data_IF_335409298528
#
_entry.id   IF_335409298528
#
_cell.length_a   1.000
_cell.length_b   1.000
_cell.length_c   1.000
_cell.angle_alpha   90.00
_cell.angle_beta   90.00
_cell.angle_gamma   90.00
#
_symmetry.space_group_name_H-M   'P 1'
#
loop_
_entity.id
_entity.type
_entity.pdbx_description
1 polymer ?
#
# COMPACT_ATOMS: atom_id res chain seq x y z
N UNK A 1 21.03 -22.68 -3.50
CA UNK A 1 20.49 -21.90 -2.48
C UNK A 1 18.62 -22.08 -3.12
N UNK A 2 17.60 -22.43 -2.29
CA UNK A 2 16.35 -21.52 -2.55
C UNK A 2 16.40 -20.37 -2.94
N UNK A 3 15.89 -19.94 -3.93
CA UNK A 3 15.45 -17.97 -3.85
C UNK A 3 14.10 -18.01 -3.23
N UNK A 4 14.61 -17.32 -1.87
CA UNK A 4 13.02 -16.96 -1.73
C UNK A 4 12.38 -15.51 -2.40
N UNK A 5 11.59 -15.10 -2.38
CA UNK A 5 10.58 -14.35 -3.02
C UNK A 5 10.02 -13.55 -2.08
N UNK A 6 10.40 -12.16 -1.91
CA UNK A 6 10.15 -10.98 -1.02
C UNK A 6 8.60 -10.47 -1.04
N UNK A 7 7.54 -10.94 -0.45
CA UNK A 7 6.12 -9.69 -1.06
C UNK A 7 5.97 -9.20 0.47
N UNK A 8 5.23 -8.07 0.58
CA UNK A 8 5.10 -7.54 1.97
C UNK A 8 4.09 -7.01 1.53
N UNK A 9 3.34 -6.83 3.00
CA UNK A 9 1.70 -6.62 2.76
C UNK A 9 1.28 -5.24 3.62
N UNK A 10 1.02 -4.48 3.68
CA UNK A 10 0.47 -3.43 4.79
C UNK A 10 -0.79 -2.86 4.79
N UNK A 11 -0.95 -1.89 5.55
CA UNK A 11 -2.11 -1.79 6.40
C UNK A 11 -1.99 -0.17 6.64
N UNK A 12 -2.49 0.90 5.73
CA UNK A 12 -2.68 1.78 6.07
C UNK A 12 -4.01 2.81 6.23
N UNK A 13 -3.57 3.34 7.38
CA UNK A 13 -5.03 4.09 7.83
C UNK A 13 -5.38 5.56 7.48
N UNK A 14 -5.99 5.65 6.57
CA UNK A 14 -6.53 6.44 5.58
C UNK A 14 -6.81 8.12 6.56
N UNK A 15 -7.27 7.70 7.36
CA UNK A 15 -7.41 9.16 8.44
C UNK A 15 -6.47 9.61 9.06
N UNK A 16 -5.08 8.86 9.08
CA UNK A 16 -4.12 9.67 9.50
C UNK A 16 -3.43 10.56 8.95
N UNK A 17 -2.91 11.50 10.20
CA UNK A 17 -2.90 13.02 10.02
C UNK A 17 -1.96 13.29 8.49
N UNK A 18 -1.00 12.66 8.38
CA UNK A 18 -0.26 12.69 7.17
C UNK A 18 -0.63 12.90 5.98
N UNK A 19 -1.86 11.88 5.29
CA UNK A 19 -2.10 11.86 4.45
C UNK A 19 -3.19 12.96 4.31
N UNK A 20 -3.34 14.02 5.25
CA UNK A 20 -4.08 15.30 4.84
C UNK A 20 -2.93 16.27 4.62
N UNK A 21 -1.74 15.99 4.96
CA UNK A 21 -0.82 17.12 4.47
C UNK A 21 -0.66 16.78 3.01
N UNK A 22 -0.16 15.30 2.58
CA UNK A 22 0.08 14.94 1.22
C UNK A 22 -1.02 15.17 0.56
N UNK A 23 -2.15 15.09 0.70
CA UNK A 23 -3.44 15.37 -0.52
C UNK A 23 -3.32 16.95 -0.44
N UNK A 24 -3.33 17.86 0.50
CA UNK A 24 -3.23 19.39 0.28
C UNK A 24 -2.39 20.10 -0.52
N UNK A 25 -0.76 19.44 -0.27
CA UNK A 25 0.29 19.39 -1.20
C UNK A 25 0.04 19.30 -2.64
N UNK A 26 -0.42 17.92 -2.61
CA UNK A 26 -0.15 17.93 -4.24
C UNK A 26 -1.98 17.93 -4.51
N UNK A 27 -2.57 17.79 -4.62
CA UNK A 27 -3.83 18.24 -4.66
C UNK A 27 -4.42 19.49 -5.79
N UNK A 28 -2.94 20.44 -5.68
CA UNK A 28 -3.35 21.83 -5.98
C UNK A 28 -3.11 21.59 -7.29
N UNK A 29 -2.67 20.45 -8.17
CA UNK A 29 -2.91 20.27 -9.54
C UNK A 29 -4.19 19.49 -10.04
N UNK A 30 -5.07 20.46 -10.55
CA UNK A 30 -6.49 20.42 -10.85
C UNK A 30 -7.27 19.81 -11.34
N UNK A 31 -6.66 18.40 -11.16
CA UNK A 31 -7.43 16.77 -12.04
C UNK A 31 -7.46 16.17 -10.17
N UNK A 32 -7.69 16.20 -9.54
CA UNK A 32 -7.42 15.72 -7.80
C UNK A 32 -8.78 16.10 -7.64
N UNK A 33 -9.46 17.17 -7.44
CA UNK A 33 -10.53 17.63 -7.27
C UNK A 33 -11.81 16.99 -7.28
N UNK A 34 -12.07 15.32 -8.17
CA UNK A 34 -13.32 14.73 -8.03
C UNK A 34 -13.23 13.68 -6.98
N UNK A 35 -12.15 13.15 -6.54
CA UNK A 35 -11.85 11.68 -6.17
C UNK A 35 -12.07 12.12 -4.39
N UNK A 36 -13.06 10.97 -3.97
CA UNK A 36 -12.71 10.65 -2.67
C UNK A 36 -11.63 10.58 -1.74
N UNK A 37 -11.01 10.84 -0.49
CA UNK A 37 -10.34 10.88 0.34
C UNK A 37 -9.45 9.31 0.00
N UNK A 38 -10.44 8.29 0.36
CA UNK A 38 -10.04 7.31 -0.23
C UNK A 38 -9.64 6.63 -1.72
N UNK A 39 -9.46 7.51 -2.47
CA UNK A 39 -9.54 7.18 -3.90
C UNK A 39 -8.30 7.50 -4.43
N UNK A 40 -8.05 9.35 -3.55
CA UNK A 40 -6.83 10.01 -3.81
C UNK A 40 -5.63 9.59 -3.31
N UNK A 41 -5.52 8.68 -2.27
CA UNK A 41 -4.71 8.71 -1.05
C UNK A 41 -4.06 7.08 -1.77
N UNK A 42 -5.35 6.36 -2.53
CA UNK A 42 -4.69 4.94 -3.59
C UNK A 42 -4.09 5.19 -4.52
N UNK A 43 -4.67 6.72 -5.85
CA UNK A 43 -3.72 7.37 -6.57
C UNK A 43 -2.48 7.95 -6.21
N UNK A 44 -1.96 8.70 -5.10
CA UNK A 44 -0.77 8.67 -4.62
C UNK A 44 0.14 7.97 -4.00
N UNK A 45 -0.06 6.71 -3.78
CA UNK A 45 0.40 5.78 -3.55
C UNK A 45 0.95 4.86 -4.81
N UNK A 46 0.15 4.96 -5.95
CA UNK A 46 0.35 4.17 -6.96
C UNK A 46 1.34 5.27 -8.03
N UNK A 47 1.11 6.60 -7.56
CA UNK A 47 1.85 7.64 -8.06
C UNK A 47 3.29 7.75 -7.02
N UNK A 48 3.84 6.59 -6.43
CA UNK A 48 5.08 6.93 -5.81
C UNK A 48 4.97 7.61 -4.15
N UNK A 49 4.09 7.49 -3.97
CA UNK A 49 4.30 8.54 -2.07
C UNK A 49 4.36 7.41 -1.37
N UNK A 50 4.77 6.47 -1.52
CA UNK A 50 5.51 5.36 -0.64
C UNK A 50 6.50 5.43 -0.27
N UNK A 51 7.17 5.19 -1.10
CA UNK A 51 8.71 5.50 -1.18
C UNK A 51 9.52 6.96 -0.86
N UNK A 52 8.34 7.83 -1.03
CA UNK A 52 8.90 9.09 -0.90
C UNK A 52 8.63 9.36 1.18
N UNK A 53 7.31 8.43 1.37
CA UNK A 53 6.90 8.44 2.93
C UNK A 53 8.17 6.98 3.70
N UNK A 54 8.05 6.17 3.33
CA UNK A 54 8.55 5.13 3.96
C UNK A 54 9.41 4.23 3.27
N UNK A 55 10.78 5.12 2.70
CA UNK A 55 11.84 4.53 1.91
C UNK A 55 12.07 2.96 2.10
N UNK A 56 12.33 3.09 3.44
CA UNK A 56 13.01 1.98 4.12
C UNK A 56 11.95 0.75 4.12
N UNK A 57 10.49 0.83 3.48
CA UNK A 57 10.18 0.25 2.56
C UNK A 57 9.92 -0.82 1.29
N UNK A 58 10.33 0.30 1.04
CA UNK A 58 10.78 0.27 -1.03
C UNK A 58 12.46 -0.41 -1.16
N UNK A 59 13.42 -0.24 -0.34
CA UNK A 59 14.64 -0.21 -0.08
C UNK A 59 14.94 -1.73 0.51
N UNK A 60 13.86 -2.43 0.68
CA UNK A 60 14.07 -3.89 1.67
C UNK A 60 14.31 -5.24 0.69
N UNK A 61 13.87 -5.35 -0.63
CA UNK A 61 13.74 -6.39 -1.27
C UNK A 61 14.68 -7.15 -1.38
N UNK A 62 14.65 -8.42 -1.80
CA UNK A 62 15.74 -9.24 -2.38
C UNK A 62 17.37 -8.52 -2.95
N UNK A 63 18.12 -9.23 -2.60
CA UNK A 63 19.31 -8.45 -3.18
C UNK A 63 19.09 -6.68 -3.55
N UNK A 64 18.94 -6.09 -2.52
CA UNK A 64 18.84 -4.59 -2.75
C UNK A 64 17.83 -4.05 -3.79
N UNK A 65 17.11 -4.90 -4.24
CA UNK A 65 16.12 -4.63 -5.17
C UNK A 65 15.11 -3.93 -4.67
N UNK A 66 14.06 -2.77 -5.15
CA UNK A 66 13.38 -2.19 -4.83
C UNK A 66 11.81 -3.18 -4.95
N UNK A 67 11.37 -3.21 -3.80
CA UNK A 67 9.43 -3.75 -4.19
C UNK A 67 8.80 -2.83 -4.99
N UNK A 68 8.01 -3.57 -5.81
CA UNK A 68 7.13 -3.06 -6.78
C UNK A 68 5.53 -2.55 -5.69
N UNK A 69 4.71 -1.70 -6.01
CA UNK A 69 3.82 -1.42 -5.87
C UNK A 69 2.58 -2.45 -6.35
N UNK A 70 2.12 -3.43 -6.46
CA UNK A 70 1.38 -4.92 -6.78
C UNK A 70 -0.04 -4.69 -7.35
N UNK A 71 -0.88 -4.10 -6.25
CA UNK A 71 -1.90 -3.87 -5.48
C UNK A 71 -2.65 -3.06 -4.35
N UNK A 72 -3.37 -2.12 -4.90
CA UNK A 72 -4.11 -1.70 -3.98
C UNK A 72 -5.44 -1.53 -3.83
N UNK A 73 -5.86 -2.38 -2.52
CA UNK A 73 -7.14 -2.64 -2.00
C UNK A 73 -7.89 -1.63 -0.92
N UNK A 74 -8.77 -0.90 -1.26
CA UNK A 74 -9.90 -0.14 -0.28
C UNK A 74 -10.68 -0.98 0.36
N UNK A 75 -9.89 -1.26 1.79
CA UNK A 75 -11.50 -1.46 2.74
C UNK A 75 -12.24 -0.10 3.80
N UNK A 76 -13.06 -0.64 4.73
CA UNK A 76 -13.72 0.68 4.96
C UNK A 76 -13.03 1.95 5.86
N UNK A 77 -12.02 1.61 6.21
CA UNK A 77 -11.38 2.99 6.56
C UNK A 77 -9.41 2.33 6.69
N UNK A 78 -9.30 1.36 5.58
CA UNK A 78 -7.53 1.22 5.03
C UNK A 78 -7.72 0.85 3.99
N UNK A 79 -6.31 0.89 4.08
CA UNK A 79 -6.15 0.71 2.33
C UNK A 79 -5.05 -0.51 2.30
N UNK A 80 -5.08 -1.45 2.14
CA UNK A 80 -4.46 -2.89 1.98
C UNK A 80 -3.51 -2.65 0.88
N UNK A 81 -2.14 -2.88 0.74
CA UNK A 81 -1.25 -2.61 0.03
C UNK A 81 -0.54 -4.28 -0.40
N UNK A 82 -0.05 -4.40 -1.28
CA UNK A 82 0.91 -5.52 -1.59
C UNK A 82 2.13 -4.64 -2.93
N UNK A 83 3.19 -5.67 -1.59
CA UNK A 83 4.28 -5.02 -2.78
C UNK A 83 5.09 -6.17 -2.77
N UNK A 84 5.94 -6.31 -4.28
CA UNK A 84 6.69 -7.88 -4.41
C UNK A 84 7.56 -7.28 -5.51
N UNK A 85 8.47 -8.50 -5.63
CA UNK A 85 9.29 -8.36 -6.60
C UNK A 85 8.71 -8.64 -7.94
N UNK A 86 9.34 -7.78 -9.03
CA UNK A 86 8.53 -7.63 -10.02
C UNK A 86 8.64 -8.66 -11.35
N UNK A 87 9.14 -9.78 -10.49
CA UNK A 87 9.44 -10.97 -11.42
C UNK A 87 8.70 -12.33 -10.78
N UNK A 88 7.47 -12.05 -9.68
CA UNK A 88 6.56 -13.22 -9.28
C UNK A 88 5.19 -12.97 -8.75
N UNK A 89 4.21 -13.63 -9.36
CA UNK A 89 2.96 -13.75 -9.43
C UNK A 89 2.82 -13.84 -7.56
N UNK A 90 2.02 -12.53 -7.07
CA UNK A 90 1.78 -12.55 -5.75
C UNK A 90 1.18 -13.40 -5.09
N UNK A 91 -0.02 -14.29 -5.94
CA UNK A 91 -0.66 -15.21 -5.20
C UNK A 91 -0.39 -16.26 -5.22
N UNK A 92 0.08 -16.41 -3.62
CA UNK A 92 0.45 -17.47 -2.99
C UNK A 92 -0.70 -17.93 -2.87
N UNK A 93 -1.27 -19.03 -2.82
CA UNK A 93 -2.06 -19.76 -2.21
C UNK A 93 -2.68 -19.84 -0.78
N UNK A 94 -1.57 -19.74 -0.12
CA UNK A 94 -1.31 -20.08 1.65
C UNK A 94 -0.88 -18.65 1.86
N UNK A 95 -1.38 -17.32 1.39
CA UNK A 95 -1.12 -16.07 1.96
C UNK A 95 -2.58 -15.64 2.49
N UNK A 96 -2.70 -15.13 3.84
CA UNK A 96 -3.67 -14.92 4.52
C UNK A 96 -3.71 -13.40 4.06
N UNK A 97 -5.01 -13.52 3.74
CA UNK A 97 -5.44 -11.48 3.64
C UNK A 97 -5.80 -10.77 4.81
N UNK A 98 -5.12 -9.75 4.91
CA UNK A 98 -4.80 -9.29 6.14
C UNK A 98 -5.95 -8.29 6.99
N UNK A 99 -7.12 -8.05 5.51
CA UNK A 99 -8.68 -8.17 6.23
C UNK A 99 -9.04 -9.02 7.25
N UNK A 100 -8.84 -10.43 6.66
CA UNK A 100 -9.51 -11.67 7.60
C UNK A 100 -9.20 -11.16 9.44
N UNK A 101 -7.96 -10.76 9.61
CA UNK A 101 -7.94 -10.47 11.50
C UNK A 101 -8.51 -9.34 12.14
N UNK A 102 -9.19 -8.64 11.32
CA UNK A 102 -9.97 -7.35 11.57
C UNK A 102 -11.40 -7.69 11.51
N UNK A 103 -11.77 -8.90 10.81
CA UNK A 103 -13.08 -9.34 10.52
C UNK A 103 -13.56 -9.98 12.29
N UNK A 104 -12.45 -10.38 12.99
CA UNK A 104 -12.05 -11.33 14.05
C UNK A 104 -12.09 -10.64 15.37
N UNK A 105 -11.69 -9.05 15.18
CA UNK A 105 -11.66 -7.77 16.28
C UNK A 105 -12.24 -7.09 16.44
N UNK A 106 -13.77 -6.74 15.63
CA UNK A 106 -14.82 -6.45 15.65
C UNK A 106 -16.01 -7.30 16.83
N UNK A 107 -15.82 -7.98 16.77
CA UNK A 107 -16.76 -8.94 17.42
C UNK A 107 -16.97 -8.85 19.19
N UNK A 108 -16.09 -8.06 19.92
CA UNK A 108 -15.44 -7.73 21.25
C UNK A 108 -16.25 -6.52 21.58
#
# INVERSE_FOLDING_TARGET
>A
MKKVIQNQEMLLNMHARFFKQEICEKSSKSEIKKLSQPDLIAELCWNGLLPEMLPQISENGLDGLPLTLWEVEQGNNLLYLRLGEMRHSVNNPYSIHPSVFLIYTSYN
#
